data_IF_311924716164
#
_entry.id   IF_311924716164
#
_cell.length_a   1.000
_cell.length_b   1.000
_cell.length_c   1.000
_cell.angle_alpha   90.00
_cell.angle_beta   90.00
_cell.angle_gamma   90.00
#
_symmetry.space_group_name_H-M   'P 1'
#
loop_
_entity.id
_entity.type
_entity.pdbx_description
1 polymer ?
#
# COMPACT_ATOMS: atom_id res chain seq x y z
N UNK A 1 33.70 1.63 12.06
CA UNK A 1 35.15 1.92 12.39
C UNK A 1 35.72 0.71 11.76
N UNK A 2 36.02 0.17 10.39
CA UNK A 2 36.62 -0.78 9.38
C UNK A 2 37.67 -1.35 10.23
N UNK A 3 37.66 -3.13 10.57
CA UNK A 3 38.16 -3.88 10.44
C UNK A 3 38.43 -5.01 9.99
N UNK A 4 39.06 -4.98 8.78
CA UNK A 4 39.52 -5.72 7.47
C UNK A 4 40.51 -6.83 7.53
N UNK A 5 40.13 -7.78 8.46
CA UNK A 5 40.61 -9.27 8.48
C UNK A 5 41.42 -9.73 7.09
N UNK A 6 42.58 -9.16 6.66
CA UNK A 6 43.79 -9.62 5.76
C UNK A 6 43.70 -11.07 5.65
N UNK A 7 43.21 -11.82 4.38
CA UNK A 7 43.75 -13.11 4.25
C UNK A 7 45.35 -13.04 4.01
N UNK A 8 45.98 -13.65 5.04
CA UNK A 8 47.59 -14.21 3.60
C UNK A 8 47.34 -15.56 3.28
N UNK A 9 47.37 -15.27 2.35
CA UNK A 9 47.52 -16.13 1.11
C UNK A 9 49.26 -16.38 0.97
N UNK A 10 49.55 -17.03 1.53
CA UNK A 10 51.04 -17.46 1.18
C UNK A 10 50.98 -18.81 -0.15
N UNK A 11 51.20 -18.30 -1.55
CA UNK A 11 51.35 -18.99 -2.40
C UNK A 11 52.96 -19.73 -2.17
N UNK A 12 53.08 -21.30 -2.58
CA UNK A 12 53.70 -22.46 -2.56
C UNK A 12 53.02 -23.27 -3.57
N UNK A 13 54.24 -23.00 -5.22
CA UNK A 13 54.05 -24.01 -6.02
C UNK A 13 52.94 -24.89 -6.78
N UNK A 14 52.71 -24.95 -7.48
CA UNK A 14 51.68 -25.86 -8.57
C UNK A 14 52.55 -26.25 -9.96
N UNK A 15 52.88 -27.05 -10.18
CA UNK A 15 53.41 -27.76 -11.61
C UNK A 15 52.61 -27.79 -12.47
N UNK A 16 52.91 -27.40 -13.90
CA UNK A 16 52.40 -27.22 -14.61
C UNK A 16 52.57 -28.46 -15.83
N UNK A 17 50.92 -29.14 -15.80
CA UNK A 17 51.12 -30.12 -17.25
C UNK A 17 50.26 -29.75 -18.56
N UNK A 18 50.78 -29.36 -19.69
CA UNK A 18 49.90 -28.65 -20.74
C UNK A 18 49.47 -29.47 -21.41
N UNK A 19 47.85 -29.20 -22.54
CA UNK A 19 47.30 -29.29 -23.66
C UNK A 19 46.39 -29.83 -23.33
N UNK A 20 45.22 -29.62 -24.63
CA UNK A 20 45.25 -28.64 -25.26
C UNK A 20 43.36 -28.73 -25.89
N UNK A 21 42.55 -27.64 -25.78
CA UNK A 21 41.18 -27.44 -26.44
C UNK A 21 39.99 -27.18 -25.69
N UNK A 22 39.15 -26.84 -25.26
CA UNK A 22 37.99 -26.45 -25.22
C UNK A 22 37.22 -26.29 -23.91
N UNK A 23 37.73 -24.75 -23.25
CA UNK A 23 36.89 -23.69 -22.42
C UNK A 23 36.28 -24.13 -21.37
N UNK A 24 36.76 -23.74 -20.08
CA UNK A 24 35.94 -24.21 -18.86
C UNK A 24 37.00 -24.96 -17.65
N UNK A 25 37.88 -25.41 -17.28
CA UNK A 25 38.36 -26.25 -16.22
C UNK A 25 37.81 -25.31 -15.00
N UNK A 26 37.55 -25.97 -14.62
CA UNK A 26 36.96 -25.57 -13.31
C UNK A 26 37.95 -26.06 -11.98
N UNK A 27 38.99 -25.31 -11.99
CA UNK A 27 39.97 -25.70 -10.85
C UNK A 27 39.09 -26.25 -9.72
N UNK A 28 39.22 -27.33 -9.32
CA UNK A 28 39.16 -27.63 -8.07
C UNK A 28 40.02 -27.85 -7.06
N UNK A 29 39.99 -26.59 -6.62
CA UNK A 29 40.84 -26.13 -4.92
C UNK A 29 39.97 -26.89 -4.35
N UNK A 30 40.61 -28.13 -3.56
CA UNK A 30 40.55 -28.79 -2.53
C UNK A 30 41.08 -27.68 -1.18
N UNK A 31 40.13 -27.02 -0.60
CA UNK A 31 40.00 -26.09 0.46
C UNK A 31 39.94 -27.16 2.12
N UNK A 32 41.13 -27.22 2.25
CA UNK A 32 41.69 -27.88 3.29
C UNK A 32 41.07 -26.89 4.61
N UNK A 33 39.75 -26.54 4.95
CA UNK A 33 39.77 -25.72 5.79
C UNK A 33 39.72 -26.87 7.36
N UNK A 34 40.31 -25.87 8.29
CA UNK A 34 40.77 -25.94 9.68
C UNK A 34 39.09 -26.11 10.29
N UNK A 35 38.75 -26.87 10.68
CA UNK A 35 37.06 -26.85 11.23
C UNK A 35 37.29 -26.37 12.66
N UNK A 36 36.24 -25.48 12.93
CA UNK A 36 36.28 -24.89 14.15
C UNK A 36 35.22 -25.59 14.95
N UNK A 37 35.71 -25.76 16.36
CA UNK A 37 34.94 -27.46 16.74
C UNK A 37 33.35 -26.67 17.13
N UNK A 38 33.15 -25.57 17.06
CA UNK A 38 31.64 -25.16 17.32
C UNK A 38 31.02 -25.51 15.99
N UNK A 39 31.64 -24.96 14.79
CA UNK A 39 31.09 -25.54 13.44
C UNK A 39 30.60 -26.73 13.01
N UNK A 40 31.45 -27.64 13.76
CA UNK A 40 31.63 -29.47 13.82
C UNK A 40 30.19 -29.70 14.14
N UNK A 41 29.90 -29.10 15.56
CA UNK A 41 28.23 -29.81 15.96
C UNK A 41 26.76 -29.29 15.32
N UNK A 42 27.29 -27.87 14.54
CA UNK A 42 26.08 -28.00 13.81
C UNK A 42 26.15 -28.33 12.85
N UNK A 43 27.30 -28.71 12.25
CA UNK A 43 27.71 -29.21 10.52
C UNK A 43 26.64 -30.85 10.94
N UNK A 44 27.00 -31.65 12.07
CA UNK A 44 26.38 -32.79 12.21
C UNK A 44 24.93 -32.92 12.31
N UNK A 45 24.54 -31.83 13.43
CA UNK A 45 22.80 -31.68 13.32
C UNK A 45 22.43 -31.81 12.08
N UNK A 46 22.93 -30.40 11.22
CA UNK A 46 22.20 -30.16 9.26
C UNK A 46 22.36 -31.66 8.63
N UNK A 47 23.32 -32.34 8.69
CA UNK A 47 23.69 -33.56 7.79
C UNK A 47 22.61 -34.54 8.09
N UNK A 48 22.97 -34.90 9.74
CA UNK A 48 21.55 -35.65 10.17
C UNK A 48 20.12 -35.30 9.21
N UNK A 49 19.76 -34.15 9.45
CA UNK A 49 18.45 -33.60 9.07
C UNK A 49 18.40 -33.90 7.45
N UNK A 50 19.69 -33.43 6.72
CA UNK A 50 19.91 -33.52 4.94
C UNK A 50 19.50 -35.01 4.99
N UNK A 51 20.01 -36.12 5.80
CA UNK A 51 20.03 -37.78 5.21
C UNK A 51 18.57 -37.86 5.64
N UNK A 52 17.79 -37.31 6.33
CA UNK A 52 16.38 -37.29 6.97
C UNK A 52 15.41 -36.60 5.65
N UNK A 53 16.01 -36.02 5.48
CA UNK A 53 14.86 -35.25 4.03
C UNK A 53 15.27 -35.87 3.42
N UNK A 54 16.38 -36.38 2.95
CA UNK A 54 16.87 -37.37 1.67
C UNK A 54 15.96 -38.71 1.83
N UNK A 55 15.95 -39.14 2.80
CA UNK A 55 15.20 -40.38 2.71
C UNK A 55 13.64 -40.62 2.72
N UNK A 56 13.39 -39.32 3.59
CA UNK A 56 11.90 -39.03 3.33
C UNK A 56 11.29 -38.64 2.07
N UNK A 57 12.38 -37.87 1.62
CA UNK A 57 11.70 -37.53 -0.14
C UNK A 57 11.85 -38.81 -1.36
N UNK A 58 13.08 -39.37 -0.74
CA UNK A 58 13.02 -40.71 -1.57
C UNK A 58 11.95 -41.55 -1.45
N UNK A 59 11.18 -41.88 -0.22
CA UNK A 59 10.75 -42.74 0.00
C UNK A 59 8.91 -42.15 -0.48
N UNK A 60 9.12 -40.90 -0.74
CA UNK A 60 7.69 -39.87 -1.22
C UNK A 60 7.78 -40.08 -2.68
N UNK A 61 8.56 -39.85 -3.40
CA UNK A 61 8.94 -39.95 -4.56
C UNK A 61 8.61 -41.14 -5.25
N UNK A 62 9.13 -42.47 -4.53
CA UNK A 62 8.80 -43.67 -4.83
C UNK A 62 7.14 -43.73 -4.76
N UNK A 63 6.33 -43.61 -3.95
CA UNK A 63 5.29 -44.03 -3.88
C UNK A 63 4.97 -43.29 -4.87
N UNK A 64 5.15 -41.76 -5.21
CA UNK A 64 4.72 -40.88 -6.11
C UNK A 64 4.76 -41.35 -7.79
N UNK A 65 5.90 -42.42 -7.63
CA UNK A 65 6.10 -42.80 -9.43
C UNK A 65 5.33 -44.42 -8.92
N UNK A 66 5.12 -44.49 -8.01
CA UNK A 66 4.12 -45.79 -8.47
C UNK A 66 1.87 -45.45 -8.11
N UNK A 67 2.17 -44.21 -8.22
CA UNK A 67 0.64 -44.19 -8.60
C UNK A 67 0.72 -42.33 -8.43
N UNK A 68 1.19 -42.10 -10.12
CA UNK A 68 1.09 -40.73 -10.62
C UNK A 68 -0.21 -40.04 -10.65
N UNK A 69 -1.57 -40.73 -11.02
CA UNK A 69 -2.83 -40.08 -11.13
C UNK A 69 -3.23 -39.68 -9.99
N UNK A 70 -2.82 -39.91 -8.78
CA UNK A 70 -4.21 -39.85 -7.88
C UNK A 70 -2.83 -38.35 -6.78
N UNK A 71 -1.64 -38.76 -7.06
CA UNK A 71 -1.12 -37.28 -6.62
C UNK A 71 -0.72 -35.99 -7.76
N UNK A 72 -1.48 -36.55 -8.89
CA UNK A 72 -2.10 -35.18 -9.85
C UNK A 72 -3.53 -34.73 -9.72
N UNK A 73 -4.35 -35.64 -9.64
CA UNK A 73 -5.65 -35.18 -9.06
C UNK A 73 -6.08 -34.38 -8.28
N UNK A 74 -5.33 -34.94 -6.71
CA UNK A 74 -6.19 -34.35 -5.28
C UNK A 74 -5.29 -32.90 -5.27
N UNK A 75 -4.43 -32.38 -5.36
CA UNK A 75 -3.61 -30.94 -5.22
C UNK A 75 -4.61 -30.24 -6.23
N UNK A 76 -4.71 -30.83 -7.87
CA UNK A 76 -5.70 -29.90 -8.99
C UNK A 76 -6.89 -29.74 -8.21
N UNK A 77 -7.68 -30.54 -7.30
CA UNK A 77 -9.14 -30.12 -7.11
C UNK A 77 -9.07 -29.59 -5.72
N UNK A 78 -7.60 -29.24 -4.96
CA UNK A 78 -7.35 -28.44 -3.94
C UNK A 78 -7.26 -27.17 -4.49
N UNK A 79 -6.76 -26.79 -5.38
CA UNK A 79 -6.58 -25.89 -5.53
C UNK A 79 -7.58 -24.99 -6.88
N UNK A 80 -8.66 -25.68 -7.27
CA UNK A 80 -10.18 -25.23 -7.44
C UNK A 80 -11.17 -24.92 -6.65
N UNK A 81 -10.74 -25.87 -5.59
CA UNK A 81 -11.56 -25.33 -4.08
C UNK A 81 -11.31 -24.41 -3.29
N UNK A 82 -9.49 -24.17 -3.65
CA UNK A 82 -9.12 -22.90 -3.28
C UNK A 82 -9.77 -21.81 -3.97
N UNK A 83 -9.75 -21.83 -5.56
CA UNK A 83 -9.72 -20.76 -6.21
C UNK A 83 -11.46 -20.44 -5.79
N UNK A 84 -12.41 -21.37 -5.56
CA UNK A 84 -13.91 -20.63 -5.35
C UNK A 84 -13.96 -19.88 -4.04
N UNK A 85 -12.84 -19.80 -3.36
CA UNK A 85 -13.18 -18.77 -1.72
C UNK A 85 -12.00 -17.52 -2.27
N UNK A 86 -11.34 -17.34 -3.45
CA UNK A 86 -11.12 -16.46 -3.69
C UNK A 86 -11.99 -15.10 -4.39
N UNK A 87 -13.26 -15.98 -4.79
CA UNK A 87 -14.16 -14.98 -5.38
C UNK A 87 -14.96 -14.10 -4.14
N UNK A 88 -14.80 -14.69 -2.88
CA UNK A 88 -15.59 -14.19 -1.93
C UNK A 88 -14.37 -12.99 -1.17
N UNK A 89 -13.06 -12.84 -1.66
CA UNK A 89 -12.13 -11.51 -1.02
C UNK A 89 -12.76 -10.07 -1.51
N UNK A 90 -13.23 -9.45 -0.52
CA UNK A 90 -13.41 -8.09 -0.29
C UNK A 90 -11.26 -7.31 -0.29
N UNK A 91 -12.25 -6.61 -1.19
CA UNK A 91 -10.88 -5.77 -0.91
C UNK A 91 -11.61 -4.17 -0.35
N UNK A 92 -10.65 -3.75 0.51
CA UNK A 92 -10.84 -2.69 1.62
C UNK A 92 -10.03 -1.62 0.95
N UNK A 93 -10.54 -0.82 0.41
CA UNK A 93 -9.50 0.42 -0.48
C UNK A 93 -9.48 1.86 0.16
N UNK A 94 -10.78 1.96 1.48
CA UNK A 94 -10.54 2.96 2.58
C UNK A 94 -8.86 3.13 3.02
N UNK A 95 -8.19 4.68 2.68
CA UNK A 95 -6.97 4.71 2.72
C UNK A 95 -7.19 4.99 4.97
N UNK A 96 -7.66 5.29 4.94
CA UNK A 96 -8.28 5.53 6.46
C UNK A 96 -7.33 4.21 7.36
N UNK A 97 -8.31 2.85 6.68
CA UNK A 97 -8.12 1.62 7.17
C UNK A 97 -6.70 0.91 6.95
N UNK A 98 -5.99 1.32 5.53
CA UNK A 98 -5.04 0.81 5.28
C UNK A 98 -3.78 1.47 6.05
N UNK A 99 -3.57 2.74 6.12
CA UNK A 99 -2.74 3.85 6.65
C UNK A 99 -2.52 3.73 8.00
N UNK A 100 -3.76 3.33 8.89
CA UNK A 100 -4.01 3.29 10.57
C UNK A 100 -4.19 1.92 10.82
N UNK A 101 -3.59 1.68 12.13
CA UNK A 101 -3.66 0.20 12.72
C UNK A 101 -5.65 0.30 13.24
N UNK A 102 -6.04 -0.47 13.09
CA UNK A 102 -7.44 -0.51 13.93
C UNK A 102 -7.49 -0.46 15.54
N UNK A 103 -6.27 -0.37 16.39
CA UNK A 103 -6.43 -0.37 17.76
C UNK A 103 -5.31 0.61 17.57
N UNK A 104 -5.22 1.60 17.14
CA UNK A 104 -4.52 2.87 17.44
C UNK A 104 -5.25 3.77 18.42
N UNK A 105 -4.37 4.49 19.67
CA UNK A 105 -4.69 5.77 20.68
C UNK A 105 -5.66 6.83 20.11
N UNK A 106 -5.50 6.97 19.11
CA UNK A 106 -6.37 8.14 18.32
C UNK A 106 -7.11 7.73 17.74
N UNK A 107 -7.78 6.70 17.36
CA UNK A 107 -8.84 5.64 16.70
C UNK A 107 -9.59 5.72 17.83
N UNK A 108 -9.02 5.31 19.18
CA UNK A 108 -10.49 5.61 20.32
C UNK A 108 -10.61 6.37 20.70
N UNK A 109 -9.87 7.60 21.06
CA UNK A 109 -10.27 9.09 21.78
C UNK A 109 -11.20 9.23 20.39
N UNK A 110 -10.69 9.03 19.37
CA UNK A 110 -11.78 10.11 18.04
C UNK A 110 -13.24 8.80 18.13
N UNK A 111 -12.97 7.93 18.75
CA UNK A 111 -14.67 7.64 18.71
C UNK A 111 -15.32 7.64 19.74
N UNK A 112 -14.85 7.96 20.82
CA UNK A 112 -15.23 8.75 22.14
C UNK A 112 -15.24 10.30 21.66
N UNK A 113 -15.03 10.44 20.72
CA UNK A 113 -15.26 12.38 20.20
C UNK A 113 -16.75 12.10 19.84
N UNK A 114 -16.70 11.21 18.94
CA UNK A 114 -17.38 10.73 17.42
C UNK A 114 -19.40 10.30 18.29
N UNK A 115 -19.28 9.50 19.75
CA UNK A 115 -20.02 8.93 20.62
C UNK A 115 -20.79 10.53 21.23
N UNK A 116 -20.17 11.38 21.80
CA UNK A 116 -20.60 12.47 22.68
C UNK A 116 -21.01 13.51 21.80
N UNK A 117 -20.09 13.64 20.02
CA UNK A 117 -20.27 14.74 19.19
C UNK A 117 -20.66 13.97 17.83
N UNK A 118 -22.01 13.53 17.60
CA UNK A 118 -22.23 12.70 16.90
C UNK A 118 -22.53 14.11 15.33
N UNK A 119 -21.63 13.88 14.42
CA UNK A 119 -21.70 15.07 13.28
C UNK A 119 -23.12 14.56 12.34
N UNK A 120 -24.05 15.43 12.76
CA UNK A 120 -25.15 15.33 11.61
C UNK A 120 -25.02 16.00 10.37
N UNK A 121 -25.07 15.56 9.47
CA UNK A 121 -24.96 16.07 8.21
C UNK A 121 -25.86 16.53 7.65
N UNK A 122 -27.27 16.04 8.18
CA UNK A 122 -28.49 16.58 7.62
C UNK A 122 -29.28 17.64 8.49
N UNK A 123 -28.94 18.01 9.54
CA UNK A 123 -29.28 19.07 9.93
C UNK A 123 -28.53 20.24 10.73
N UNK A 124 -27.53 19.49 11.11
CA UNK A 124 -26.05 20.47 12.09
C UNK A 124 -24.90 20.06 11.56
N UNK A 125 -24.86 20.67 10.53
CA UNK A 125 -22.90 20.26 9.77
C UNK A 125 -22.01 21.76 9.88
N UNK A 126 -20.93 21.23 10.17
CA UNK A 126 -20.14 22.10 10.99
C UNK A 126 -18.52 21.91 10.26
N UNK A 127 -18.48 22.45 9.51
CA UNK A 127 -17.06 22.03 8.88
C UNK A 127 -15.99 22.04 10.36
N UNK A 128 -16.07 22.69 10.97
CA UNK A 128 -15.13 22.56 12.22
C UNK A 128 -15.31 21.12 13.06
N UNK A 129 -15.97 20.89 13.24
CA UNK A 129 -16.48 19.48 13.82
C UNK A 129 -16.34 18.69 13.36
N UNK A 130 -15.83 17.98 12.06
CA UNK A 130 -15.52 17.11 10.99
C UNK A 130 -14.24 16.14 11.70
N UNK A 131 -14.22 14.93 12.01
CA UNK A 131 -13.44 14.15 12.77
C UNK A 131 -12.50 13.34 11.64
N UNK A 132 -13.53 13.00 11.14
CA UNK A 132 -12.77 12.19 9.62
C UNK A 132 -13.05 12.82 8.51
N UNK A 133 -11.62 12.34 7.73
CA UNK A 133 -11.26 12.79 6.42
C UNK A 133 -12.52 11.91 5.30
N UNK A 134 -13.32 12.40 5.16
CA UNK A 134 -14.59 11.83 4.84
C UNK A 134 -14.82 12.43 3.15
N UNK A 135 -15.79 12.24 2.57
CA UNK A 135 -16.12 12.53 1.19
C UNK A 135 -16.59 13.69 1.27
N UNK A 136 -15.50 14.63 1.13
CA UNK A 136 -15.64 16.07 1.05
C UNK A 136 -15.19 16.84 -0.70
N UNK A 137 -15.58 17.35 -1.48
CA UNK A 137 -15.15 18.02 -2.24
C UNK A 137 -14.18 19.63 -2.18
N UNK A 138 -13.24 19.04 -2.52
CA UNK A 138 -12.48 20.64 -2.19
C UNK A 138 -12.01 21.30 -3.88
N UNK A 139 -12.24 22.73 -4.11
CA UNK A 139 -11.32 23.02 -5.00
C UNK A 139 -10.87 23.63 -5.40
N UNK A 140 -9.30 23.90 -5.51
CA UNK A 140 -8.12 24.43 -5.48
C UNK A 140 -8.10 25.76 -6.83
N UNK A 141 -8.54 27.24 -6.31
CA UNK A 141 -8.13 27.45 -7.67
C UNK A 141 -6.62 28.25 -7.63
N UNK A 142 -5.93 28.51 -8.84
CA UNK A 142 -5.03 29.50 -8.76
C UNK A 142 -4.98 30.31 -10.30
N UNK A 143 -4.60 30.93 -10.44
CA UNK A 143 -4.20 31.80 -10.99
C UNK A 143 -3.47 31.69 -12.57
N UNK A 144 -3.74 31.80 -13.81
CA UNK A 144 -2.90 31.62 -14.74
C UNK A 144 -1.55 32.41 -15.05
N UNK A 145 -1.67 33.54 -14.89
CA UNK A 145 -1.00 34.96 -15.39
C UNK A 145 0.01 34.79 -14.50
N UNK A 146 0.81 33.70 -13.96
CA UNK A 146 1.82 33.75 -13.19
C UNK A 146 1.60 34.91 -11.82
N UNK A 147 0.91 35.62 -11.49
CA UNK A 147 0.92 36.90 -10.68
C UNK A 147 0.39 35.85 -9.14
N UNK A 148 0.49 35.82 -8.48
CA UNK A 148 0.49 34.94 -7.11
C UNK A 148 -1.02 36.18 -6.01
N UNK A 149 -1.29 37.10 -6.57
CA UNK A 149 -2.31 37.82 -6.47
C UNK A 149 -3.91 37.26 -6.61
N UNK A 150 -4.74 36.72 -5.96
CA UNK A 150 -5.78 36.36 -6.26
C UNK A 150 -7.06 36.95 -5.78
N UNK A 151 -6.19 37.74 -5.10
CA UNK A 151 -7.50 38.85 -4.44
C UNK A 151 -7.96 40.00 -5.60
N UNK A 152 -7.99 40.27 -6.57
CA UNK A 152 -8.03 40.83 -8.08
C UNK A 152 -10.13 40.76 -8.43
N UNK A 153 -10.51 41.61 -8.43
CA UNK A 153 -11.57 41.69 -9.09
C UNK A 153 -11.90 40.62 -10.24
N UNK A 154 -10.78 40.89 -11.54
CA UNK A 154 -11.48 40.12 -12.76
C UNK A 154 -11.36 38.40 -11.97
N UNK A 155 -10.22 37.91 -11.23
CA UNK A 155 -9.86 36.74 -10.67
C UNK A 155 -11.49 36.33 -10.11
N UNK A 156 -12.26 37.07 -9.04
CA UNK A 156 -12.82 36.71 -8.34
C UNK A 156 -14.15 36.96 -9.48
N UNK A 157 -14.63 37.35 -10.20
CA UNK A 157 -15.47 37.44 -10.82
C UNK A 157 -15.38 36.28 -11.97
N UNK A 158 -14.43 35.51 -12.07
CA UNK A 158 -14.23 33.90 -12.58
C UNK A 158 -14.50 32.92 -11.25
N UNK A 159 -14.37 33.28 -10.33
CA UNK A 159 -14.33 32.42 -8.92
C UNK A 159 -16.24 32.22 -8.61
N UNK A 160 -16.53 33.67 -8.61
CA UNK A 160 -18.06 33.42 -8.57
C UNK A 160 -19.06 32.77 -9.67
N UNK A 161 -18.25 32.60 -11.30
CA UNK A 161 -19.09 32.22 -12.32
C UNK A 161 -18.96 30.93 -12.00
N UNK A 162 -17.06 30.54 -11.37
CA UNK A 162 -17.29 28.57 -11.56
C UNK A 162 -18.48 28.18 -10.20
N UNK A 163 -18.57 29.09 -8.96
CA UNK A 163 -19.38 28.63 -7.99
C UNK A 163 -21.07 28.50 -8.40
N UNK A 164 -21.49 29.30 -9.97
CA UNK A 164 -22.73 29.24 -10.13
C UNK A 164 -22.58 28.20 -10.72
N UNK A 165 -21.78 27.51 -11.46
CA UNK A 165 -21.82 26.26 -12.39
C UNK A 165 -22.04 24.97 -11.56
N UNK A 166 -21.00 25.25 -10.68
CA UNK A 166 -21.40 24.12 -9.25
C UNK A 166 -22.46 24.27 -8.38
N UNK A 167 -23.38 25.16 -8.52
CA UNK A 167 -24.37 25.51 -7.76
C UNK A 167 -25.32 24.84 -8.34
N UNK A 168 -25.49 24.65 -9.65
CA UNK A 168 -25.89 24.31 -11.18
C UNK A 168 -26.13 23.12 -11.05
N UNK A 169 -25.15 22.80 -11.09
CA UNK A 169 -24.74 21.08 -11.78
C UNK A 169 -25.79 20.00 -11.06
N UNK A 170 -26.27 19.05 -12.21
CA UNK A 170 -27.12 18.10 -11.86
C UNK A 170 -25.81 16.86 -12.15
N UNK A 171 -26.48 15.65 -11.40
CA UNK A 171 -25.92 14.51 -11.32
C UNK A 171 -26.26 13.44 -11.37
N UNK A 172 -26.58 11.88 -12.25
CA UNK A 172 -27.41 10.78 -12.28
C UNK A 172 -26.50 10.16 -11.80
N UNK A 173 -27.34 9.28 -10.71
CA UNK A 173 -27.17 8.25 -10.00
C UNK A 173 -28.19 7.54 -9.21
N UNK A 174 -27.92 6.35 -9.49
CA UNK A 174 -29.20 5.45 -9.05
C UNK A 174 -30.88 5.63 -9.27
N UNK A 175 -30.99 5.98 -10.87
CA UNK A 175 -31.97 6.01 -11.78
C UNK A 175 -32.45 7.48 -10.95
N UNK A 176 -32.02 8.25 -10.46
CA UNK A 176 -32.47 9.66 -10.19
C UNK A 176 -31.14 11.02 -10.08
N UNK A 177 -31.75 12.06 -10.15
CA UNK A 177 -31.17 13.40 -10.85
C UNK A 177 -30.99 13.95 -9.53
N UNK A 178 -29.59 14.00 -9.37
CA UNK A 178 -29.37 14.74 -7.66
C UNK A 178 -28.72 16.38 -7.80
N UNK A 179 -29.54 17.29 -7.39
CA UNK A 179 -28.99 18.70 -7.35
C UNK A 179 -27.96 18.85 -6.19
N UNK A 180 -27.05 20.14 -6.52
CA UNK A 180 -26.45 20.40 -5.66
C UNK A 180 -26.77 20.80 -3.96
N UNK A 181 -28.08 21.14 -4.13
CA UNK A 181 -28.87 21.57 -3.34
C UNK A 181 -29.39 20.26 -2.26
N UNK A 182 -29.73 18.96 -3.07
CA UNK A 182 -30.12 17.90 -2.43
C UNK A 182 -29.07 17.44 -1.80
N UNK A 183 -27.63 17.47 -2.14
CA UNK A 183 -26.45 16.90 -1.37
C UNK A 183 -25.75 17.54 -1.01
N UNK A 184 -25.96 18.88 -0.88
CA UNK A 184 -25.48 19.82 0.17
C UNK A 184 -25.33 19.51 1.27
N UNK A 185 -24.35 19.91 2.62
CA UNK A 185 -24.30 19.78 3.70
C UNK A 185 -24.96 20.92 4.40
N UNK A 186 -25.87 20.32 4.99
CA UNK A 186 -27.44 21.49 5.45
C UNK A 186 -27.13 21.58 7.00
N UNK A 187 -27.01 22.92 7.43
CA UNK A 187 -26.96 23.61 9.04
C UNK A 187 -28.44 24.63 8.92
N UNK A 188 -29.46 23.78 10.07
CA UNK A 188 -30.68 24.36 10.16
C UNK A 188 -31.26 24.83 8.47
N UNK A 189 -31.38 23.39 7.61
CA UNK A 189 -31.89 23.82 6.92
C UNK A 189 -31.35 24.64 5.17
N UNK A 190 -30.08 25.56 5.52
CA UNK A 190 -29.83 25.93 4.82
C UNK A 190 -28.42 25.03 4.41
N UNK A 191 -28.12 25.35 2.88
CA UNK A 191 -26.58 24.29 2.57
C UNK A 191 -25.70 25.48 2.85
N UNK A 192 -24.45 24.67 3.70
CA UNK A 192 -23.46 25.36 4.17
C UNK A 192 -22.65 26.31 3.01
N UNK A 193 -22.36 27.46 3.23
CA UNK A 193 -22.18 28.45 2.08
C UNK A 193 -20.35 28.81 2.26
N UNK A 194 -19.68 29.06 1.59
CA UNK A 194 -17.98 29.06 1.81
C UNK A 194 -18.25 30.85 2.08
N UNK A 195 -18.13 31.04 3.19
CA UNK A 195 -17.45 32.47 3.72
C UNK A 195 -16.75 33.59 3.29
N UNK A 196 -15.71 32.63 2.70
CA UNK A 196 -15.06 33.47 1.64
C UNK A 196 -15.27 33.95 0.34
N UNK A 197 -16.70 33.53 -0.08
CA UNK A 197 -16.94 34.53 -1.12
C UNK A 197 -17.33 35.43 -1.36
N UNK A 198 -18.32 35.88 0.05
CA UNK A 198 -18.64 37.02 0.30
C UNK A 198 -17.83 37.95 0.64
N UNK A 199 -16.20 38.02 0.49
CA UNK A 199 -15.40 39.28 1.04
C UNK A 199 -15.67 40.31 -0.54
N UNK A 200 -16.49 39.77 -1.71
CA UNK A 200 -16.70 40.64 -2.66
C UNK A 200 -16.74 42.78 -2.62
N UNK A 201 -17.49 42.65 -1.58
CA UNK A 201 -17.51 44.14 -0.78
C UNK A 201 -16.29 44.41 -0.59
N UNK A 202 -15.51 43.71 -0.21
CA UNK A 202 -14.09 44.60 0.47
C UNK A 202 -13.06 44.95 -1.14
N UNK A 203 -13.44 43.74 -1.71
CA UNK A 203 -12.31 43.85 -3.28
C UNK A 203 -12.12 45.04 -3.80
N UNK A 204 -13.29 45.92 -3.94
CA UNK A 204 -12.98 47.01 -4.68
C UNK A 204 -12.14 48.34 -4.10
N UNK A 205 -12.03 47.70 -2.38
CA UNK A 205 -11.06 48.83 -1.43
C UNK A 205 -9.65 47.89 -1.00
N UNK A 206 -9.68 46.79 -1.88
CA UNK A 206 -8.51 46.32 -1.53
C UNK A 206 -7.51 45.87 -3.17
N UNK A 207 -8.36 46.07 -4.18
CA UNK A 207 -7.63 45.69 -5.32
C UNK A 207 -6.64 47.10 -6.00
#
# INVERSE_FOLDING_TARGET
MTSEKRLFLHWKNCWSFSRMWDSVTFISCIVRSSVDPVLHSWMVGLKIVDDLLNKSFYKLGLVVGKYPGYFLVVPVLLTLLGMTGYQQMKNNIDPEYLFSPINGEGKFERAIVENYFKVNYSSRFSVSRITRAGRFGRVILTSKDGDKNMLRTAVWDEVRLLDEYIQNMTVYFDDQYFTYKDICAKWMDECFFNDILNLHYIMDDVS
#
